data_IF_917516162743
#
_entry.id   IF_917516162743
#
_cell.length_a   1.000
_cell.length_b   1.000
_cell.length_c   1.000
_cell.angle_alpha   90.00
_cell.angle_beta   90.00
_cell.angle_gamma   90.00
#
_symmetry.space_group_name_H-M   'P 1'
#
loop_
_entity.id
_entity.type
_entity.pdbx_description
1 polymer ?
#
# COMPACT_ATOMS: atom_id res chain seq x y z
N UNK A 1 -7.33 -21.83 11.70
CA UNK A 1 -6.95 -20.52 10.97
C UNK A 1 -6.01 -19.60 11.25
N UNK A 2 -4.96 -18.81 11.22
CA UNK A 2 -4.54 -18.21 12.30
C UNK A 2 -5.34 -16.68 11.81
N UNK A 3 -5.52 -16.37 13.16
CA UNK A 3 -6.47 -14.51 13.29
C UNK A 3 -5.68 -14.02 12.53
N UNK A 4 -6.14 -13.46 11.29
CA UNK A 4 -5.85 -12.07 10.87
C UNK A 4 -5.61 -11.06 11.88
N UNK A 5 -4.22 -10.11 11.47
CA UNK A 5 -4.58 -9.07 12.73
C UNK A 5 -5.58 -8.25 12.12
N UNK A 6 -5.28 -7.82 10.84
CA UNK A 6 -6.37 -6.92 10.05
C UNK A 6 -7.35 -7.90 9.37
N UNK A 7 -8.52 -8.00 9.38
CA UNK A 7 -9.50 -8.67 8.72
C UNK A 7 -11.08 -7.70 7.50
N UNK A 8 -11.06 -7.88 6.98
CA UNK A 8 -11.86 -7.15 5.97
C UNK A 8 -12.64 -7.67 5.04
N UNK A 9 -13.79 -8.47 6.11
CA UNK A 9 -15.25 -9.27 5.41
C UNK A 9 -16.33 -8.48 4.53
N UNK A 10 -16.54 -8.26 3.43
CA UNK A 10 -17.70 -8.08 2.33
C UNK A 10 -17.78 -6.56 2.49
N UNK A 11 -16.55 -5.90 2.60
CA UNK A 11 -16.67 -4.72 2.55
C UNK A 11 -17.26 -3.60 1.44
N UNK A 12 -18.14 -3.19 1.09
CA UNK A 12 -18.95 -2.73 0.71
C UNK A 12 -19.34 -0.81 0.31
N UNK A 13 -19.06 -0.02 -0.56
CA UNK A 13 -19.10 1.05 -0.80
C UNK A 13 -20.18 1.79 -1.61
N UNK A 14 -20.99 2.76 -1.51
CA UNK A 14 -22.06 3.67 -2.38
C UNK A 14 -21.78 4.95 -1.74
N UNK A 15 -21.91 5.62 -2.99
CA UNK A 15 -21.59 7.38 -2.85
C UNK A 15 -23.09 7.51 -3.49
N UNK A 16 -23.82 8.76 -3.33
CA UNK A 16 -24.85 9.62 -4.34
C UNK A 16 -24.74 9.48 -5.84
N UNK A 17 -25.21 9.20 -6.78
CA UNK A 17 -24.44 10.14 -8.21
C UNK A 17 -25.21 10.95 -8.42
N UNK A 18 -25.95 11.78 -7.54
CA UNK A 18 -26.30 13.02 -7.78
C UNK A 18 -27.37 13.05 -8.51
N UNK A 19 -28.14 11.75 -9.47
CA UNK A 19 -29.43 11.62 -10.12
C UNK A 19 -30.35 11.06 -9.30
N UNK A 20 -30.06 11.13 -7.96
CA UNK A 20 -30.91 10.38 -6.82
C UNK A 20 -31.12 8.69 -6.96
N UNK A 21 -30.15 8.11 -7.73
CA UNK A 21 -29.28 7.11 -7.40
C UNK A 21 -28.41 6.46 -6.53
N UNK A 22 -27.73 5.45 -6.26
CA UNK A 22 -26.58 5.31 -5.86
C UNK A 22 -25.47 4.72 -6.55
N UNK A 23 -24.30 4.86 -7.04
CA UNK A 23 -23.07 4.57 -7.46
C UNK A 23 -22.05 3.67 -6.46
N UNK A 24 -22.08 2.47 -7.02
CA UNK A 24 -21.28 1.35 -6.16
C UNK A 24 -20.17 1.56 -6.56
N UNK A 25 -18.78 1.73 -5.93
CA UNK A 25 -17.50 1.94 -5.69
C UNK A 25 -16.69 0.69 -6.05
N UNK A 26 -16.96 0.03 -5.07
CA UNK A 26 -16.25 -1.21 -5.19
C UNK A 26 -17.69 -2.14 -3.84
N UNK A 27 -17.34 -3.26 -4.08
CA UNK A 27 -18.29 -4.58 -3.78
C UNK A 27 -18.18 -5.89 -2.80
N UNK A 28 -18.55 -6.00 -1.75
CA UNK A 28 -17.98 -7.95 -1.15
C UNK A 28 -16.14 -8.08 -1.15
N UNK A 29 -15.51 -6.77 -0.70
CA UNK A 29 -13.85 -6.44 -0.78
C UNK A 29 -14.03 -7.67 1.03
N UNK A 30 -13.09 -8.95 0.50
CA UNK A 30 -12.82 -9.60 1.67
C UNK A 30 -11.11 -10.03 1.73
N UNK A 31 -10.82 -9.68 2.34
CA UNK A 31 -9.51 -10.10 2.83
C UNK A 31 -8.55 -9.50 4.13
N UNK A 32 -7.75 -10.20 4.29
CA UNK A 32 -7.07 -9.88 5.67
C UNK A 32 -5.54 -9.53 5.39
N UNK A 33 -5.02 -9.47 6.51
CA UNK A 33 -3.40 -8.72 6.25
C UNK A 33 -2.72 -9.83 7.86
N UNK A 34 -1.81 -9.96 7.45
CA UNK A 34 -1.25 -10.22 8.80
C UNK A 34 0.05 -9.60 9.87
N UNK A 35 0.15 -9.74 11.00
CA UNK A 35 0.75 -8.90 11.89
C UNK A 35 2.28 -9.00 11.05
N UNK A 36 2.63 -7.66 10.87
CA UNK A 36 3.56 -7.27 10.75
C UNK A 36 4.06 -7.22 9.11
N UNK A 37 3.00 -7.73 8.47
CA UNK A 37 3.17 -7.54 6.66
C UNK A 37 3.20 -6.36 5.97
N UNK A 38 4.04 -6.17 5.12
CA UNK A 38 3.71 -5.11 4.08
C UNK A 38 2.97 -5.29 3.16
N UNK A 39 1.61 -4.85 2.77
CA UNK A 39 0.78 -4.98 1.81
C UNK A 39 0.56 -4.12 1.05
N UNK A 40 0.83 -4.18 -0.15
CA UNK A 40 0.04 -3.27 -1.31
C UNK A 40 -1.24 -3.54 -2.18
N UNK A 41 -1.60 -2.41 -2.45
CA UNK A 41 -3.04 -2.62 -3.07
C UNK A 41 -2.81 -1.81 -4.18
N UNK A 42 -2.70 -3.01 -5.48
CA UNK A 42 -2.87 -1.95 -6.86
C UNK A 42 -4.48 -2.52 -7.64
N UNK A 43 -4.17 -1.16 -8.72
CA UNK A 43 -5.62 -1.13 -8.99
C UNK A 43 -5.66 0.07 -10.35
N UNK A 44 -6.51 0.14 -10.51
CA UNK A 44 -6.97 2.04 -11.97
C UNK A 44 -7.48 2.52 -11.17
N UNK A 45 -7.03 3.89 -11.29
CA UNK A 45 -7.98 4.78 -10.58
C UNK A 45 -9.16 5.05 -10.84
N UNK A 46 -9.91 5.19 -9.55
CA UNK A 46 -11.33 5.08 -8.95
C UNK A 46 -11.43 3.76 -8.91
N UNK A 47 -10.56 3.08 -8.65
CA UNK A 47 -11.83 1.66 -8.06
C UNK A 47 -11.71 1.42 -6.88
N UNK A 48 -11.44 2.60 -6.03
CA UNK A 48 -12.00 2.91 -4.79
C UNK A 48 -10.81 2.26 -3.81
N UNK A 49 -9.56 2.37 -3.96
CA UNK A 49 -8.57 2.26 -3.19
C UNK A 49 -8.41 2.93 -1.95
N UNK A 50 -8.25 4.39 -2.17
CA UNK A 50 -8.47 5.37 -1.24
C UNK A 50 -9.72 5.16 -0.33
N UNK A 51 -10.92 4.77 -1.30
CA UNK A 51 -11.70 4.81 0.00
C UNK A 51 -11.58 3.29 0.97
N UNK A 52 -11.05 2.38 0.34
CA UNK A 52 -10.40 1.21 1.48
C UNK A 52 -9.61 2.33 2.27
N UNK A 53 -9.02 2.55 2.51
CA UNK A 53 -7.64 3.04 3.29
C UNK A 53 -8.67 4.65 4.11
N UNK A 54 -9.30 5.49 3.53
CA UNK A 54 -10.06 6.29 4.42
C UNK A 54 -10.78 5.23 5.38
N UNK A 55 -11.66 4.08 5.10
CA UNK A 55 -12.39 3.31 5.87
C UNK A 55 -11.57 2.76 7.16
N UNK A 56 -10.38 2.19 6.82
CA UNK A 56 -8.73 1.32 6.99
C UNK A 56 -8.84 2.38 8.56
N UNK A 57 -8.57 3.84 8.20
CA UNK A 57 -8.04 4.80 9.05
C UNK A 57 -9.11 5.50 10.12
N UNK A 58 -10.47 4.99 9.81
CA UNK A 58 -11.57 5.05 10.64
C UNK A 58 -11.93 6.70 9.66
N UNK A 59 -11.86 7.36 9.12
CA UNK A 59 -12.09 8.58 8.70
C UNK A 59 -13.86 8.66 7.37
N UNK A 60 -13.70 7.55 7.07
CA UNK A 60 -15.27 6.97 6.20
C UNK A 60 -15.55 5.81 6.98
N UNK A 61 -17.03 5.51 7.22
CA UNK A 61 -17.87 4.16 7.38
C UNK A 61 -18.01 3.71 6.86
N UNK A 62 -17.99 2.13 6.14
CA UNK A 62 -18.68 1.24 4.82
C UNK A 62 -20.10 1.48 4.98
N UNK A 63 -20.55 1.52 3.46
CA UNK A 63 -22.04 0.98 3.58
C UNK A 63 -22.77 0.01 3.84
N UNK A 64 -21.62 -1.14 3.95
CA UNK A 64 -21.85 -2.90 4.70
C UNK A 64 -20.55 -3.36 4.20
N UNK A 65 -20.50 -4.27 5.36
CA UNK A 65 -19.05 -5.38 5.31
C UNK A 65 -18.78 -4.69 6.74
N UNK A 66 -17.90 -5.75 7.64
CA UNK A 66 -16.77 -5.39 8.63
C UNK A 66 -15.17 -5.42 8.53
N UNK A 67 -14.83 -4.44 9.41
CA UNK A 67 -13.34 -4.18 9.25
C UNK A 67 -13.09 -4.73 11.08
N UNK A 68 -12.19 -5.78 11.04
CA UNK A 68 -11.77 -5.96 12.64
C UNK A 68 -10.27 -5.72 12.59
N UNK A 69 -9.37 -5.31 13.40
CA UNK A 69 -8.35 -4.96 13.91
C UNK A 69 -7.96 -5.75 15.33
N UNK A 70 -6.83 -6.48 15.37
CA UNK A 70 -6.89 -7.49 17.03
C UNK A 70 -8.06 -8.13 16.91
N UNK A 71 -8.73 -8.51 16.21
CA UNK A 71 -10.28 -9.00 16.51
C UNK A 71 -11.28 -8.10 16.77
N UNK A 72 -11.11 -6.99 16.97
CA UNK A 72 -11.86 -5.84 17.76
C UNK A 72 -12.82 -5.19 16.24
N UNK A 73 -13.78 -4.36 16.29
CA UNK A 73 -14.16 -3.64 15.10
C UNK A 73 -13.72 -2.52 15.07
N UNK A 74 -13.12 -2.03 14.14
CA UNK A 74 -12.71 -0.73 13.65
C UNK A 74 -14.07 0.68 13.47
N UNK A 75 -13.42 1.41 14.46
CA UNK A 75 -14.82 2.55 14.66
C UNK A 75 -13.50 3.54 14.10
N UNK A 76 -14.10 4.97 14.02
CA UNK A 76 -13.53 6.35 14.07
C UNK A 76 -12.28 6.12 13.82
N UNK A 77 -11.48 7.56 13.87
CA UNK A 77 -10.10 7.46 14.03
C UNK A 77 -8.97 7.24 15.42
N UNK A 78 -8.46 6.92 15.21
CA UNK A 78 -7.59 6.33 16.53
C UNK A 78 -5.89 6.33 16.27
N UNK A 79 -4.78 6.26 17.49
CA UNK A 79 -3.45 6.29 17.27
C UNK A 79 -3.13 5.34 17.40
N UNK A 80 -3.87 4.25 17.22
CA UNK A 80 -2.95 2.67 17.03
C UNK A 80 -2.76 2.62 15.11
N UNK A 81 -3.05 3.47 14.55
CA UNK A 81 -3.29 4.24 12.86
C UNK A 81 -2.88 4.83 12.31
N UNK A 82 -1.79 4.88 12.01
CA UNK A 82 -0.75 5.89 11.26
C UNK A 82 -1.32 6.23 10.18
N UNK A 83 -1.23 7.57 9.53
CA UNK A 83 -1.57 7.95 7.85
C UNK A 83 -0.70 8.54 7.04
N UNK A 84 0.06 7.75 6.33
CA UNK A 84 1.00 9.30 5.61
C UNK A 84 -0.13 9.14 3.87
N UNK A 85 -0.22 10.87 3.71
CA UNK A 85 -1.15 10.90 2.67
C UNK A 85 0.01 11.79 1.59
N UNK A 86 -1.02 11.39 0.06
CA UNK A 86 -0.35 11.71 -0.77
C UNK A 86 0.70 13.33 -0.61
N UNK A 87 -0.50 14.16 0.13
CA UNK A 87 -0.06 15.49 0.15
C UNK A 87 1.13 15.86 1.54
N UNK A 88 1.59 14.95 1.93
CA UNK A 88 2.36 15.23 3.15
C UNK A 88 1.56 15.58 4.10
N UNK A 89 0.22 15.81 4.54
CA UNK A 89 0.07 16.57 5.38
C UNK A 89 0.49 17.09 6.77
N UNK A 90 1.68 18.09 6.58
CA UNK A 90 2.42 18.04 7.01
C UNK A 90 1.04 20.15 7.73
N UNK A 91 1.69 20.24 9.34
CA UNK A 91 1.12 21.22 9.35
C UNK A 91 2.27 22.52 9.15
N UNK A 92 1.63 23.86 8.41
CA UNK A 92 2.45 24.50 7.70
C UNK A 92 3.47 25.43 8.82
N UNK A 93 2.70 25.62 9.39
CA UNK A 93 3.17 26.61 10.94
C UNK A 93 4.18 26.29 11.81
N UNK A 94 4.26 24.82 11.72
CA UNK A 94 5.06 23.91 12.80
C UNK A 94 6.63 23.24 12.01
N UNK A 95 7.60 23.76 12.71
CA UNK A 95 8.93 22.91 12.14
C UNK A 95 9.14 21.41 11.89
N UNK A 96 9.80 20.46 10.84
CA UNK A 96 9.69 19.45 10.89
C UNK A 96 9.62 18.66 11.93
N UNK A 97 10.93 18.88 13.51
CA UNK A 97 10.81 18.65 14.44
C UNK A 97 9.35 18.71 15.37
N UNK A 98 8.74 19.90 15.07
CA UNK A 98 7.69 19.99 15.88
C UNK A 98 6.58 19.33 14.95
N UNK A 99 6.23 18.75 13.75
CA UNK A 99 5.34 18.06 12.85
C UNK A 99 5.20 16.55 13.50
N UNK A 100 6.58 15.91 14.40
CA UNK A 100 6.78 15.09 14.28
C UNK A 100 6.51 14.85 16.45
N UNK A 101 7.24 16.07 16.84
CA UNK A 101 6.56 15.85 18.28
C UNK A 101 5.50 15.88 18.53
N UNK A 102 4.77 16.97 17.41
CA UNK A 102 3.05 16.82 18.16
C UNK A 102 2.24 15.64 18.00
N UNK A 103 2.84 14.62 17.37
CA UNK A 103 2.23 13.72 17.11
C UNK A 103 2.87 12.54 18.04
N UNK A 104 3.64 12.51 18.67
CA UNK A 104 4.53 11.90 19.78
C UNK A 104 3.93 12.68 20.88
N UNK A 105 3.65 13.56 21.31
CA UNK A 105 3.07 14.02 22.40
C UNK A 105 1.99 13.33 22.94
N UNK A 106 0.89 13.02 21.72
CA UNK A 106 -0.77 12.72 21.71
C UNK A 106 -0.82 11.51 22.00
N UNK A 107 0.61 10.50 21.22
CA UNK A 107 0.47 9.34 21.78
C UNK A 107 1.18 8.76 22.79
N UNK A 108 1.90 9.36 23.56
CA UNK A 108 3.03 9.06 24.86
C UNK A 108 2.51 10.53 25.88
N UNK A 109 1.57 10.43 26.28
CA UNK A 109 1.23 11.69 27.17
C UNK A 109 1.61 11.72 28.33
N UNK A 110 2.12 10.39 28.94
CA UNK A 110 3.08 10.55 30.21
C UNK A 110 4.70 11.42 29.84
N UNK A 111 4.88 11.10 28.40
CA UNK A 111 6.44 11.22 28.54
C UNK A 111 6.58 12.61 28.86
N UNK A 112 7.85 13.00 29.35
CA UNK A 112 8.64 14.37 29.54
C UNK A 112 8.53 15.00 28.06
N UNK A 113 8.71 16.46 27.96
CA UNK A 113 9.37 16.88 26.55
C UNK A 113 10.47 16.26 25.93
N UNK A 114 11.58 16.42 26.92
CA UNK A 114 13.08 15.40 26.66
C UNK A 114 12.83 14.34 25.69
N UNK A 115 11.95 13.75 26.57
CA UNK A 115 11.91 11.89 26.05
C UNK A 115 10.72 12.04 23.80
N UNK A 116 10.00 12.96 24.21
CA UNK A 116 9.33 13.47 23.06
C UNK A 116 10.18 14.05 21.96
N UNK A 117 11.35 14.99 22.40
CA UNK A 117 12.31 15.92 21.53
C UNK A 117 12.86 14.51 20.93
N UNK A 118 14.34 13.49 21.89
CA UNK A 118 14.53 12.99 21.81
C UNK A 118 14.18 11.69 20.55
N UNK A 119 13.27 11.23 21.09
CA UNK A 119 12.19 10.07 20.49
C UNK A 119 11.97 10.44 18.84
N UNK A 120 11.21 11.79 18.76
CA UNK A 120 11.18 12.38 17.55
C UNK A 120 12.54 12.88 16.39
N UNK A 121 13.44 13.09 16.66
CA UNK A 121 14.67 13.31 16.28
C UNK A 121 15.70 11.92 15.67
N UNK A 122 15.43 11.07 16.33
CA UNK A 122 15.86 9.91 16.29
C UNK A 122 15.16 9.47 15.08
N UNK A 123 13.88 9.67 15.16
CA UNK A 123 13.12 9.09 13.64
C UNK A 123 13.25 9.69 12.65
N UNK A 124 13.61 11.68 12.98
CA UNK A 124 13.90 12.31 11.78
C UNK A 124 15.54 11.56 11.13
N UNK A 125 16.28 11.31 12.08
CA UNK A 125 17.98 10.86 11.72
C UNK A 125 17.18 9.74 10.96
N UNK A 126 16.18 8.58 11.12
CA UNK A 126 16.48 7.39 10.37
C UNK A 126 15.90 7.41 9.31
N UNK A 127 15.39 8.78 8.47
CA UNK A 127 14.59 8.92 7.44
C UNK A 127 15.77 9.91 7.03
N UNK A 128 16.99 10.20 7.35
CA UNK A 128 18.00 11.21 6.93
C UNK A 128 17.36 13.01 6.93
N UNK A 129 17.14 13.27 8.03
CA UNK A 129 16.56 14.30 8.22
C UNK A 129 17.53 14.62 9.38
N UNK A 130 18.98 15.57 9.49
CA UNK A 130 19.59 15.97 10.60
C UNK A 130 20.05 17.58 10.65
N UNK A 131 20.49 17.98 11.60
CA UNK A 131 20.84 19.08 11.79
C UNK A 131 20.06 20.75 11.64
N UNK A 132 20.27 21.38 11.42
CA UNK A 132 19.13 22.44 11.26
C UNK A 132 18.33 22.00 10.52
N UNK A 133 17.86 21.36 9.59
CA UNK A 133 17.20 20.85 8.24
C UNK A 133 15.96 20.52 9.46
N UNK A 134 16.01 19.79 10.52
CA UNK A 134 14.49 19.80 11.62
C UNK A 134 14.27 20.72 11.76
N UNK A 135 14.52 21.93 11.92
CA UNK A 135 14.31 23.31 12.04
C UNK A 135 13.48 23.71 11.21
N UNK A 136 13.57 23.74 10.03
CA UNK A 136 12.92 24.38 9.17
C UNK A 136 11.01 23.99 8.67
N UNK A 137 10.81 25.04 8.31
CA UNK A 137 9.23 24.65 8.27
C UNK A 137 8.85 23.94 7.04
N UNK A 138 8.01 23.61 6.66
CA UNK A 138 7.47 22.74 5.48
C UNK A 138 7.65 23.59 4.19
N UNK A 139 7.93 24.91 3.90
CA UNK A 139 7.49 25.78 3.05
C UNK A 139 9.50 26.04 2.67
N UNK A 140 9.93 25.28 3.62
CA UNK A 140 11.48 25.97 3.06
C UNK A 140 11.70 24.29 3.18
N UNK A 141 11.29 23.46 2.97
CA UNK A 141 11.68 21.86 2.53
C UNK A 141 11.32 21.69 1.47
N UNK A 142 12.26 20.61 0.61
CA UNK A 142 11.51 20.08 -0.56
C UNK A 142 11.13 19.05 -0.73
N UNK A 143 10.53 18.47 -1.80
CA UNK A 143 9.21 17.46 -1.84
C UNK A 143 9.64 16.37 -0.66
N UNK A 144 11.15 15.78 -1.46
CA UNK A 144 11.45 14.48 -0.94
C UNK A 144 11.89 14.88 0.97
N UNK A 145 11.71 16.13 1.52
CA UNK A 145 12.35 16.65 2.93
C UNK A 145 11.02 16.17 3.31
N UNK A 146 9.46 16.97 2.93
CA UNK A 146 8.49 17.02 3.29
C UNK A 146 8.01 15.81 3.29
N UNK A 147 8.36 14.73 2.43
CA UNK A 147 7.68 12.99 2.34
C UNK A 147 8.69 12.25 3.83
N UNK A 148 9.90 12.53 3.85
CA UNK A 148 10.30 11.95 4.77
C UNK A 148 9.64 12.57 6.32
N UNK A 149 9.77 13.78 5.87
CA UNK A 149 9.07 14.36 7.68
C UNK A 149 7.89 13.61 8.00
N UNK A 150 7.31 13.53 7.01
CA UNK A 150 5.59 12.92 6.93
C UNK A 150 5.79 11.25 7.51
N UNK A 151 6.88 10.29 6.63
CA UNK A 151 7.36 9.12 7.39
C UNK A 151 7.18 9.19 8.78
N UNK A 152 8.58 9.89 9.03
CA UNK A 152 9.05 10.15 10.30
C UNK A 152 7.98 10.30 11.61
N UNK A 153 7.12 10.89 11.15
CA UNK A 153 5.90 11.52 11.84
C UNK A 153 5.35 10.25 11.69
N UNK A 154 5.10 9.86 11.17
CA UNK A 154 3.81 8.23 11.09
C UNK A 154 4.54 6.88 11.94
N UNK A 155 6.16 7.00 11.65
CA UNK A 155 6.55 5.98 12.09
C UNK A 155 6.69 6.30 13.78
N UNK A 156 7.23 7.46 14.08
CA UNK A 156 7.40 7.70 15.39
C UNK A 156 5.88 7.92 16.58
N UNK A 157 4.79 7.45 16.31
CA UNK A 157 3.58 7.35 16.66
C UNK A 157 3.74 5.92 16.93
N UNK A 158 4.47 4.88 16.73
CA UNK A 158 4.46 3.46 16.67
C UNK A 158 3.11 2.81 16.52
N UNK A 159 2.32 3.37 15.45
CA UNK A 159 1.32 2.53 14.97
C UNK A 159 0.91 1.37 15.26
N UNK A 160 0.03 0.94 14.83
CA UNK A 160 -0.28 -1.11 14.91
C UNK A 160 0.19 -1.43 13.35
N UNK A 161 -0.62 -0.47 12.76
CA UNK A 161 -1.26 -0.40 11.34
C UNK A 161 -0.70 1.34 10.73
N UNK A 162 0.11 0.98 10.05
CA UNK A 162 0.46 2.42 8.86
C UNK A 162 -0.14 2.10 7.54
N UNK A 163 -1.08 3.05 7.28
CA UNK A 163 -1.64 3.38 6.22
C UNK A 163 -0.88 4.14 5.06
N UNK A 164 -0.26 4.18 4.04
CA UNK A 164 0.45 4.84 3.19
C UNK A 164 -0.06 5.08 1.77
N UNK A 165 -0.61 6.11 1.16
CA UNK A 165 -1.58 6.73 0.12
C UNK A 165 -0.70 7.01 -0.87
N UNK A 166 -0.17 6.49 -1.97
CA UNK A 166 0.56 7.05 -2.69
C UNK A 166 2.02 7.85 -2.28
N UNK A 167 2.66 7.35 -1.38
CA UNK A 167 3.45 7.93 -0.26
C UNK A 167 4.74 8.53 -1.17
N UNK A 168 4.99 7.96 -2.47
CA UNK A 168 6.35 8.12 -3.36
C UNK A 168 5.76 8.88 -4.95
N UNK A 169 4.48 9.11 -4.92
CA UNK A 169 3.98 9.61 -5.94
C UNK A 169 3.87 10.50 -6.61
N UNK A 170 4.38 11.75 -5.76
CA UNK A 170 4.87 13.60 -6.46
C UNK A 170 6.60 13.31 -6.22
N UNK A 171 7.38 12.69 -6.28
CA UNK A 171 8.63 12.41 -6.10
C UNK A 171 9.03 12.11 -7.38
N UNK A 172 10.48 12.89 -7.45
CA UNK A 172 11.54 12.65 -8.84
C UNK A 172 11.98 11.03 -8.44
N UNK A 173 12.39 10.42 -9.41
CA UNK A 173 12.60 8.97 -9.82
C UNK A 173 13.59 8.92 -8.97
N UNK A 174 14.87 9.41 -8.77
CA UNK A 174 16.18 9.48 -8.14
C UNK A 174 16.17 9.95 -6.33
N UNK A 175 15.09 10.91 -6.03
CA UNK A 175 14.61 11.17 -4.57
C UNK A 175 13.43 9.94 -3.99
N UNK A 176 13.00 9.27 -4.96
CA UNK A 176 12.08 7.96 -5.26
C UNK A 176 12.75 6.96 -4.09
N UNK A 177 13.58 6.60 -5.13
CA UNK A 177 14.17 5.40 -5.00
C UNK A 177 15.50 5.30 -3.16
N UNK A 178 15.66 6.70 -3.14
CA UNK A 178 16.46 6.46 -1.98
C UNK A 178 15.46 6.46 -0.55
N UNK A 179 14.07 7.69 -0.74
CA UNK A 179 12.51 7.28 0.49
C UNK A 179 12.32 6.20 0.48
N UNK A 180 12.35 5.25 -0.33
CA UNK A 180 11.60 3.70 -0.39
C UNK A 180 12.67 2.90 0.51
N UNK A 181 13.66 2.93 0.62
CA UNK A 181 15.11 2.56 0.77
C UNK A 181 15.50 3.07 2.16
N UNK A 182 14.64 3.79 2.23
CA UNK A 182 14.75 4.38 3.75
C UNK A 182 13.54 3.90 4.61
N UNK A 183 12.19 4.10 3.85
CA UNK A 183 11.34 3.15 4.20
C UNK A 183 11.55 1.90 5.16
N UNK A 184 11.87 1.36 4.16
CA UNK A 184 12.15 -0.20 3.96
C UNK A 184 12.84 -0.44 5.62
N UNK A 185 14.18 0.60 5.69
CA UNK A 185 14.98 0.54 6.59
C UNK A 185 14.68 0.57 7.89
N UNK A 186 13.37 1.79 8.16
CA UNK A 186 12.84 2.28 9.35
C UNK A 186 11.62 0.99 9.82
N UNK A 187 11.24 0.45 8.39
CA UNK A 187 10.10 -0.74 8.57
C UNK A 187 10.51 -1.65 9.10
N UNK A 188 11.74 -2.39 8.34
CA UNK A 188 12.21 -3.59 9.30
C UNK A 188 12.75 -3.60 10.43
N UNK A 189 12.98 -2.49 11.33
CA UNK A 189 13.30 -2.41 12.76
C UNK A 189 11.85 -2.17 14.13
N UNK A 190 11.36 -2.24 13.32
CA UNK A 190 9.68 -1.61 13.57
C UNK A 190 8.16 -2.78 13.90
N UNK A 191 8.69 -3.81 13.08
CA UNK A 191 7.98 -4.35 12.97
C UNK A 191 6.05 -4.25 12.93
N UNK A 192 6.14 -2.60 12.48
CA UNK A 192 4.91 -2.25 12.09
C UNK A 192 3.92 -2.89 10.99
N UNK A 193 2.71 -3.49 11.03
CA UNK A 193 1.51 -3.93 9.59
C UNK A 193 1.65 -2.37 8.95
N UNK A 194 2.07 -2.98 7.23
CA UNK A 194 1.93 -1.68 6.63
C UNK A 194 1.04 -2.21 5.35
N UNK A 195 -0.06 -1.41 5.21
CA UNK A 195 -1.16 -1.33 4.09
C UNK A 195 -0.69 -0.01 3.15
N UNK A 196 -0.19 -0.32 1.92
CA UNK A 196 0.05 0.91 0.92
C UNK A 196 -0.27 0.96 -0.08
N UNK A 197 -1.30 2.15 -0.43
CA UNK A 197 -1.67 1.89 -2.13
C UNK A 197 -0.81 2.70 -2.81
N UNK A 198 -0.48 1.85 -3.79
CA UNK A 198 0.43 2.54 -5.42
C UNK A 198 -0.25 2.01 -6.52
N UNK A 199 0.20 2.74 -7.40
CA UNK A 199 0.34 2.65 -9.07
C UNK A 199 1.33 2.09 -9.51
N UNK A 200 2.72 1.93 -9.12
CA UNK A 200 3.63 1.59 -9.58
C UNK A 200 3.54 0.36 -9.16
N UNK A 201 3.78 -0.81 -10.46
CA UNK A 201 4.28 -2.42 -10.20
C UNK A 201 5.79 -2.53 -9.87
N UNK A 202 6.75 -1.50 -9.89
CA UNK A 202 8.06 -2.41 -9.54
C UNK A 202 8.26 -2.11 -8.25
N UNK A 203 7.67 -0.96 -7.73
CA UNK A 203 7.68 -0.36 -6.46
C UNK A 203 6.41 -1.33 -5.20
N UNK A 204 5.88 -1.83 -6.19
CA UNK A 204 4.66 -3.04 -5.00
C UNK A 204 5.56 -4.09 -5.14
N UNK A 205 6.41 -4.86 -6.08
CA UNK A 205 7.14 -5.72 -5.88
C UNK A 205 8.46 -5.72 -4.91
N UNK A 206 9.04 -4.49 -4.92
CA UNK A 206 10.25 -4.14 -4.07
C UNK A 206 9.61 -4.01 -2.68
N UNK A 207 8.87 -3.62 -2.35
CA UNK A 207 8.28 -2.80 -1.11
C UNK A 207 7.79 -4.31 -0.53
N UNK A 208 6.12 -5.06 -1.20
CA UNK A 208 5.18 -5.91 -0.31
C UNK A 208 5.88 -7.26 -0.16
N UNK A 209 5.43 -7.62 0.51
CA UNK A 209 5.32 -8.89 0.87
C UNK A 209 4.07 -9.87 0.10
N UNK A 210 2.99 -8.69 -0.03
CA UNK A 210 1.88 -9.79 -0.71
C UNK A 210 1.20 -7.83 -1.36
N UNK A 211 0.57 -8.35 -2.55
CA UNK A 211 0.00 -7.66 -3.73
C UNK A 211 -1.62 -7.47 -3.83
N UNK A 212 -2.57 -7.25 -3.44
CA UNK A 212 -3.77 -7.08 -3.37
C UNK A 212 -4.45 -6.29 -4.70
N UNK A 213 -5.05 -7.00 -5.94
CA UNK A 213 -5.21 -6.99 -7.25
C UNK A 213 -6.64 -6.10 -6.95
N UNK A 214 -7.16 -4.84 -7.80
CA UNK A 214 -8.24 -4.32 -7.36
C UNK A 214 -8.88 -4.71 -8.90
N UNK A 215 -10.23 -5.22 -9.39
CA UNK A 215 -10.62 -4.46 -10.29
C UNK A 215 -11.01 -3.39 -10.82
N UNK A 216 -11.39 -3.13 -12.24
CA UNK A 216 -11.70 -2.04 -12.26
C UNK A 216 -13.11 -1.68 -12.04
N UNK A 217 -12.78 -0.44 -11.44
CA UNK A 217 -14.30 0.17 -11.39
C UNK A 217 -15.85 0.12 -12.70
N UNK A 218 -16.92 0.55 -12.22
CA UNK A 218 -17.72 0.38 -10.86
C UNK A 218 -17.78 -0.87 -10.61
N UNK A 219 -18.05 -1.08 -9.35
CA UNK A 219 -18.48 -2.54 -8.58
C UNK A 219 -16.98 -3.31 -8.83
N UNK A 220 -15.70 -2.04 -8.15
CA UNK A 220 -14.50 -3.17 -7.84
C UNK A 220 -14.57 -4.09 -7.30
N UNK A 221 -13.89 -4.93 -6.82
CA UNK A 221 -13.56 -5.97 -5.97
C UNK A 221 -11.88 -6.19 -5.75
N UNK A 222 -11.57 -6.88 -5.01
CA UNK A 222 -10.27 -7.18 -4.71
C UNK A 222 -10.43 -8.85 -5.15
N UNK A 223 -9.63 -8.71 -6.49
CA UNK A 223 -9.93 -10.22 -7.33
C UNK A 223 -8.85 -11.61 -7.02
N UNK A 224 -7.45 -10.65 -7.01
CA UNK A 224 -6.04 -11.45 -6.58
C UNK A 224 -5.02 -10.80 -5.14
N UNK A 225 -4.92 -11.67 -5.05
CA UNK A 225 -3.90 -11.82 -3.50
C UNK A 225 -2.55 -12.47 -4.04
N UNK A 226 -1.63 -11.65 -4.52
CA UNK A 226 -0.28 -12.19 -5.19
C UNK A 226 0.93 -12.22 -3.96
N UNK A 227 1.42 -13.51 -3.75
CA UNK A 227 2.45 -13.10 -2.75
C UNK A 227 3.80 -13.54 -3.22
N UNK A 228 4.53 -12.58 -3.02
CA UNK A 228 6.09 -11.76 -3.46
C UNK A 228 6.69 -13.29 -2.87
N UNK A 229 7.32 -14.07 -3.94
CA UNK A 229 8.41 -14.95 -3.27
C UNK A 229 10.20 -14.79 -3.80
N UNK A 230 10.24 -13.66 -3.83
CA UNK A 230 11.61 -12.66 -3.80
C UNK A 230 11.39 -12.70 -2.47
N UNK A 231 12.82 -13.34 -1.93
CA UNK A 231 13.16 -12.93 -0.09
C UNK A 231 13.93 -11.95 0.05
N UNK A 232 13.48 -11.27 1.45
CA UNK A 232 14.44 -10.11 1.59
C UNK A 232 15.43 -10.09 2.60
N UNK A 233 16.54 -9.37 2.74
CA UNK A 233 16.43 -8.00 2.10
C UNK A 233 16.50 -7.92 0.63
N UNK A 234 15.69 -6.79 -0.18
CA UNK A 234 15.51 -6.52 -1.49
C UNK A 234 16.21 -5.40 -1.89
N UNK A 235 17.12 -5.53 -2.63
CA UNK A 235 17.55 -4.41 -3.40
C UNK A 235 17.28 -4.00 -4.59
N UNK A 236 16.99 -2.25 -5.02
CA UNK A 236 16.41 -1.89 -5.80
C UNK A 236 17.26 -2.86 -6.91
N UNK A 237 18.50 -2.51 -7.33
CA UNK A 237 19.37 -3.26 -8.30
C UNK A 237 19.53 -4.33 -8.82
N UNK A 238 19.09 -5.38 -7.60
CA UNK A 238 19.74 -6.59 -7.46
C UNK A 238 18.08 -7.50 -8.01
N UNK A 239 17.05 -7.12 -7.56
CA UNK A 239 16.07 -7.57 -7.34
C UNK A 239 15.39 -8.28 -8.97
N UNK A 240 15.51 -7.00 -9.90
CA UNK A 240 15.23 -7.24 -11.37
C UNK A 240 16.21 -8.22 -11.82
N UNK A 241 17.25 -9.07 -11.55
CA UNK A 241 18.17 -10.25 -11.54
C UNK A 241 17.38 -11.30 -11.31
N UNK A 242 16.53 -11.50 -10.07
CA UNK A 242 15.79 -12.08 -9.27
C UNK A 242 15.08 -13.20 -10.45
N UNK A 243 14.83 -14.31 -10.52
CA UNK A 243 14.03 -15.16 -11.46
C UNK A 243 12.77 -15.42 -11.52
N UNK A 244 12.57 -15.00 -10.34
CA UNK A 244 10.67 -14.72 -10.47
C UNK A 244 10.61 -12.95 -10.78
N UNK A 245 11.55 -12.22 -10.52
CA UNK A 245 10.58 -10.70 -10.64
C UNK A 245 10.30 -10.55 -11.89
N UNK A 246 10.54 -10.87 -13.24
CA UNK A 246 9.47 -10.65 -14.87
C UNK A 246 8.34 -11.74 -14.52
N UNK A 247 8.34 -12.70 -13.80
CA UNK A 247 7.43 -13.24 -13.84
C UNK A 247 6.21 -13.14 -13.49
N UNK A 248 6.11 -12.22 -12.53
CA UNK A 248 5.19 -11.47 -11.19
C UNK A 248 5.26 -10.29 -11.76
N UNK A 249 5.87 -9.68 -12.27
CA UNK A 249 6.06 -8.17 -12.99
C UNK A 249 4.95 -8.73 -13.87
N UNK A 250 5.19 -9.34 -15.10
CA UNK A 250 4.13 -9.55 -16.06
C UNK A 250 2.77 -9.71 -15.75
N UNK A 251 2.88 -10.78 -15.24
CA UNK A 251 1.69 -11.27 -14.07
C UNK A 251 0.83 -9.94 -13.76
N UNK A 252 1.47 -8.98 -13.21
CA UNK A 252 0.43 -7.67 -12.48
C UNK A 252 0.21 -6.94 -13.42
N UNK A 253 1.19 -6.44 -14.42
CA UNK A 253 0.70 -5.78 -16.01
C UNK A 253 -0.17 -6.48 -16.74
N UNK A 254 -0.47 -8.00 -17.03
CA UNK A 254 -1.85 -8.90 -17.50
C UNK A 254 -2.83 -8.28 -16.88
N UNK A 255 -3.04 -8.69 -15.50
CA UNK A 255 -3.89 -8.67 -15.00
C UNK A 255 -4.51 -6.58 -14.84
N UNK A 256 -3.71 -6.11 -14.61
CA UNK A 256 -3.99 -4.05 -15.05
C UNK A 256 -4.17 -3.88 -16.26
N UNK A 257 -3.90 -4.41 -17.26
CA UNK A 257 -4.05 -4.15 -18.82
C UNK A 257 -5.09 -4.99 -19.35
N UNK A 258 -5.64 -5.92 -19.03
CA UNK A 258 -6.81 -7.17 -19.87
C UNK A 258 -7.56 -7.69 -18.23
N UNK A 259 -7.51 -8.52 -17.84
CA UNK A 259 -8.10 -9.19 -16.96
C UNK A 259 -9.23 -8.17 -15.89
N UNK A 260 -8.36 -7.16 -15.23
CA UNK A 260 -8.95 -6.12 -14.61
C UNK A 260 -10.48 -5.55 -14.91
N UNK A 261 -10.37 -5.55 -16.65
CA UNK A 261 -11.45 -4.79 -17.69
C UNK A 261 -12.20 -6.14 -17.53
N UNK A 262 -11.63 -6.73 -18.09
CA UNK A 262 -12.84 -8.46 -18.40
C UNK A 262 -13.76 -8.51 -17.02
N UNK A 263 -13.10 -8.21 -15.70
CA UNK A 263 -13.64 -8.69 -14.06
C UNK A 263 -14.82 -7.66 -14.00
N UNK A 264 -14.28 -6.16 -14.59
CA UNK A 264 -15.42 -5.42 -13.91
C UNK A 264 -16.81 -5.40 -14.36
N UNK A 265 -17.22 -4.95 -13.24
CA UNK A 265 -18.84 -5.06 -13.49
C UNK A 265 -19.82 -6.42 -13.51
N UNK A 266 -18.52 -7.25 -13.20
CA UNK A 266 -19.23 -9.01 -12.86
C UNK A 266 -19.33 -8.97 -11.31
N UNK A 267 -20.74 -9.34 -11.16
CA UNK A 267 -21.01 -9.72 -9.23
C UNK A 267 -20.30 -10.92 -8.94
N UNK A 268 -19.90 -11.13 -8.08
CA UNK A 268 -19.54 -12.11 -7.57
C UNK A 268 -20.86 -13.22 -7.28
N UNK A 269 -21.03 -14.08 -7.66
CA UNK A 269 -21.84 -14.92 -7.75
C UNK A 269 -21.42 -15.87 -6.27
N UNK A 270 -20.84 -15.70 -5.29
CA UNK A 270 -21.22 -16.03 -4.31
C UNK A 270 -20.66 -15.49 -2.97
N UNK A 271 -21.50 -15.75 -1.66
CA UNK A 271 -21.09 -14.78 -0.83
C UNK A 271 -20.19 -14.75 -0.13
N UNK A 272 -19.02 -14.94 -0.19
CA UNK A 272 -17.69 -15.31 0.60
C UNK A 272 -16.36 -15.22 -0.30
N UNK A 273 -16.43 -14.93 -1.41
CA UNK A 273 -15.04 -14.83 -2.01
C UNK A 273 -13.98 -13.89 -1.77
N UNK A 274 -13.07 -14.95 -0.96
CA UNK A 274 -12.01 -14.28 -0.75
C UNK A 274 -10.90 -14.18 -2.15
N UNK A 275 -10.06 -13.22 -2.60
CA UNK A 275 -9.65 -12.88 -3.45
C UNK A 275 -8.75 -14.07 -3.46
N UNK A 276 -8.01 -15.07 -4.96
CA UNK A 276 -7.36 -15.79 -5.36
C UNK A 276 -6.51 -16.09 -4.91
N UNK A 277 -5.55 -16.94 -4.30
CA UNK A 277 -4.05 -16.56 -3.60
C UNK A 277 -3.35 -17.11 -5.23
N UNK A 278 -2.12 -16.22 -5.45
CA UNK A 278 -1.91 -16.57 -7.02
C UNK A 278 -0.20 -16.73 -6.19
N UNK A 279 0.26 -17.69 -6.31
CA UNK A 279 2.18 -17.98 -5.53
C UNK A 279 2.69 -18.38 -7.63
N UNK A 280 3.78 -17.23 -7.99
CA UNK A 280 4.55 -17.41 -9.10
C UNK A 280 5.88 -17.88 -8.91
N UNK A 281 5.42 -18.90 -9.38
CA UNK A 281 7.03 -19.63 -9.45
C UNK A 281 7.41 -19.97 -10.62
N UNK A 282 8.66 -19.99 -11.03
CA UNK A 282 9.40 -20.45 -12.65
C UNK A 282 9.01 -21.55 -13.40
N UNK A 283 8.50 -22.56 -12.09
CA UNK A 283 8.17 -23.93 -12.22
C UNK A 283 6.68 -23.86 -12.65
N UNK A 284 5.54 -23.07 -12.46
CA UNK A 284 4.64 -22.74 -12.71
C UNK A 284 4.11 -22.44 -14.27
N UNK A 285 4.96 -21.67 -15.00
CA UNK A 285 5.34 -21.52 -16.41
C UNK A 285 5.02 -22.60 -17.30
N UNK A 286 5.40 -23.96 -16.64
CA UNK A 286 5.55 -25.22 -17.41
C UNK A 286 4.07 -25.98 -17.46
N UNK A 287 3.60 -25.45 -17.19
CA UNK A 287 1.81 -26.28 -16.82
C UNK A 287 1.08 -25.78 -17.73
N UNK A 288 0.84 -24.23 -18.16
CA UNK A 288 0.22 -24.01 -19.08
C UNK A 288 0.28 -23.83 -20.69
N UNK A 289 1.28 -24.48 -20.98
CA UNK A 289 1.69 -24.78 -22.36
C UNK A 289 1.09 -25.64 -22.92
N UNK A 290 0.71 -27.03 -22.30
CA UNK A 290 0.09 -28.14 -22.88
C UNK A 290 -1.50 -28.06 -23.44
N UNK A 291 -2.53 -27.02 -23.40
CA UNK A 291 -3.68 -27.29 -24.07
C UNK A 291 -3.50 -26.15 -24.76
N UNK A 292 -3.23 -26.32 -26.55
CA UNK A 292 -3.06 -25.36 -27.13
C UNK A 292 -2.25 -25.65 -28.44
N UNK A 293 -2.49 -26.81 -28.79
CA UNK A 293 -2.21 -27.51 -30.62
C UNK A 293 -2.96 -26.69 -31.33
N UNK A 294 -2.76 -25.34 -32.07
CA UNK A 294 -2.85 -25.39 -33.73
C UNK A 294 -1.99 -23.86 -34.16
N UNK A 295 -1.40 -24.39 -34.99
CA UNK A 295 -1.39 -22.94 -36.29
C UNK A 295 0.09 -22.95 -36.27
N UNK A 296 1.36 -23.37 -36.81
CA UNK A 296 2.72 -23.04 -36.77
C UNK A 296 2.76 -22.14 -38.26
N UNK A 297 2.36 -20.85 -38.28
CA UNK A 297 3.06 -20.22 -39.17
C UNK A 297 4.81 -19.75 -38.84
N UNK A 298 5.22 -20.08 -40.49
CA UNK A 298 6.42 -20.09 -40.93
C UNK A 298 7.50 -18.82 -40.44
N UNK A 299 8.63 -18.55 -39.74
CA UNK A 299 9.20 -17.31 -40.00
C UNK A 299 10.07 -17.67 -41.43
N UNK A 300 9.78 -16.39 -42.38
CA UNK A 300 10.60 -15.70 -43.39
C UNK A 300 11.59 -15.15 -42.65
N UNK A 301 12.51 -15.61 -43.26
CA UNK A 301 13.70 -14.66 -43.50
C UNK A 301 13.79 -13.68 -44.43
N UNK A 302 14.26 -12.34 -44.18
CA UNK A 302 15.02 -11.22 -44.61
C UNK A 302 16.07 -11.01 -44.52
N UNK A 303 16.65 -11.74 -45.45
CA UNK A 303 18.07 -10.91 -46.08
C UNK A 303 17.65 -10.03 -47.27
N UNK A 304 18.50 -9.22 -47.08
CA UNK A 304 19.40 -7.80 -47.71
C UNK A 304 19.29 -6.57 -47.28
#
# INVERSE_FOLDING_TARGET
MAKSFLSIERLTQKFPDGAGGTMTVFENATFGVEKGEFVCILGHSGCGKSTIMNILAGLAEPTSGVVKMDGEHLSGPSLDRGVVFQNYSLLPWLSALKNVTFAVAARFPDWTKQQVVEHSTAFLEKVGLTGDTIHRKPSQLSGGMRQRVSIARAFANEPKLLLLDEPFGALDALTRGTIQDELINVWSQTEQTVFMITHDIDEAILLADRILLMTNGPMARVAESVKITIPRPRNRTEIVEHPNYYAIRNHLVQFLGQRSKKLAGKSSGGADERPETVHIDKTISRVTESDGEHGSLPLRAINE
#
